data_IF_558703758852
#
_entry.id   IF_558703758852
#
_cell.length_a   1.000
_cell.length_b   1.000
_cell.length_c   1.000
_cell.angle_alpha   90.00
_cell.angle_beta   90.00
_cell.angle_gamma   90.00
#
_symmetry.space_group_name_H-M   'P 1'
#
loop_
_entity.id
_entity.type
_entity.pdbx_description
1 polymer ?
#
# COMPACT_ATOMS: atom_id res chain seq x y z
N UNK A 1 10.75 -8.77 51.13
CA UNK A 1 11.58 -8.01 50.92
C UNK A 1 12.95 -7.92 49.53
N UNK A 2 12.55 -7.10 48.98
CA UNK A 2 12.23 -5.54 48.43
C UNK A 2 13.00 -5.81 47.38
N UNK A 3 11.77 -5.42 46.25
CA UNK A 3 12.57 -4.85 45.09
C UNK A 3 13.02 -3.12 45.04
N UNK A 4 14.29 -2.97 44.45
CA UNK A 4 14.43 -1.62 44.17
C UNK A 4 15.00 -1.69 42.76
N UNK A 5 14.85 -1.13 41.32
CA UNK A 5 14.60 0.23 40.95
C UNK A 5 16.10 0.73 40.43
N UNK A 6 16.30 0.60 39.57
CA UNK A 6 17.36 1.40 38.63
C UNK A 6 16.67 2.52 38.07
N UNK A 7 16.20 3.45 38.06
CA UNK A 7 16.09 4.52 37.64
C UNK A 7 17.02 5.68 38.67
N UNK A 8 18.68 6.28 37.70
CA UNK A 8 19.11 7.41 37.96
C UNK A 8 20.26 7.56 37.40
N UNK A 9 20.69 8.02 36.13
CA UNK A 9 21.58 8.57 35.75
C UNK A 9 22.03 8.73 34.43
N UNK A 10 21.15 10.17 34.78
CA UNK A 10 21.17 11.42 34.22
C UNK A 10 22.02 12.40 34.52
N UNK A 11 23.09 12.95 34.14
CA UNK A 11 24.16 14.07 34.56
C UNK A 11 25.63 13.98 34.04
N UNK A 12 25.61 15.02 33.55
CA UNK A 12 27.32 15.84 33.24
C UNK A 12 27.44 15.29 31.98
N UNK A 13 27.43 16.29 30.44
CA UNK A 13 28.79 16.55 29.82
C UNK A 13 28.39 18.15 29.04
N UNK A 14 29.66 18.58 29.75
CA UNK A 14 29.98 19.88 29.62
C UNK A 14 30.41 20.50 28.17
N UNK A 15 29.56 21.59 27.47
CA UNK A 15 30.24 22.18 26.36
C UNK A 15 31.77 22.41 26.15
N UNK A 16 32.33 22.15 25.54
CA UNK A 16 33.75 22.61 25.18
C UNK A 16 33.30 23.49 23.92
N UNK A 17 33.74 24.80 23.64
CA UNK A 17 33.57 25.79 22.61
C UNK A 17 34.83 25.29 21.99
N UNK A 18 35.24 25.31 20.85
CA UNK A 18 36.36 25.73 19.73
C UNK A 18 35.66 26.55 19.03
N UNK A 19 36.88 27.96 19.55
CA UNK A 19 37.00 28.71 18.73
C UNK A 19 37.39 28.51 17.26
N UNK A 20 37.07 29.21 16.13
CA UNK A 20 37.50 29.00 15.15
C UNK A 20 38.35 30.07 14.80
N UNK A 21 39.63 30.02 14.15
CA UNK A 21 40.43 31.10 13.79
C UNK A 21 40.52 31.37 12.23
N UNK A 22 40.24 32.57 12.21
CA UNK A 22 40.14 33.35 10.92
C UNK A 22 41.48 33.04 10.29
N UNK A 23 41.82 33.04 9.03
CA UNK A 23 42.99 33.58 8.43
C UNK A 23 42.65 34.13 6.97
N UNK A 24 42.16 35.12 6.15
CA UNK A 24 42.53 35.21 5.11
C UNK A 24 43.65 35.49 4.58
N UNK A 25 43.94 35.28 3.15
CA UNK A 25 45.12 36.02 2.24
C UNK A 25 44.70 35.76 1.13
N UNK A 26 43.88 37.06 0.11
CA UNK A 26 43.93 37.24 -0.99
C UNK A 26 44.97 36.60 -1.98
N UNK A 27 44.40 36.20 -3.37
CA UNK A 27 44.80 36.78 -4.58
C UNK A 27 44.34 36.44 -5.60
N UNK A 28 44.13 37.86 -6.35
CA UNK A 28 43.08 38.21 -7.74
C UNK A 28 44.01 37.30 -8.60
N UNK A 29 42.71 37.06 -9.57
CA UNK A 29 42.46 37.36 -10.95
C UNK A 29 40.83 37.85 -12.16
N UNK A 30 40.89 38.48 -12.71
CA UNK A 30 39.73 39.01 -13.49
C UNK A 30 39.40 38.66 -14.78
N UNK A 31 38.50 38.44 -15.20
CA UNK A 31 37.93 38.39 -17.02
C UNK A 31 36.45 38.56 -17.20
N UNK A 32 36.39 39.78 -16.67
CA UNK A 32 35.80 40.49 -18.38
C UNK A 32 35.25 40.11 -19.35
N UNK A 33 33.89 40.48 -19.10
CA UNK A 33 33.12 40.85 -21.19
C UNK A 33 33.04 39.39 -21.69
N UNK A 34 31.75 39.21 -21.58
CA UNK A 34 30.74 39.27 -23.00
C UNK A 34 29.74 39.14 -23.02
N UNK A 35 28.65 40.11 -23.07
CA UNK A 35 27.30 40.77 -23.51
C UNK A 35 27.60 39.93 -24.86
N UNK A 36 25.95 39.54 -24.97
CA UNK A 36 25.20 39.01 -26.26
C UNK A 36 24.11 38.39 -26.46
N UNK A 37 22.72 39.51 -25.96
CA UNK A 37 21.48 39.61 -26.40
C UNK A 37 21.25 40.32 -27.62
N UNK A 38 19.92 39.62 -28.37
CA UNK A 38 19.06 38.90 -28.60
C UNK A 38 18.71 38.53 -29.62
N UNK A 39 18.13 37.25 -30.68
CA UNK A 39 17.39 36.86 -31.65
C UNK A 39 16.23 37.12 -31.52
N UNK A 40 15.14 38.00 -31.74
CA UNK A 40 13.72 37.91 -31.98
C UNK A 40 13.37 36.50 -32.56
N UNK A 41 12.05 36.28 -32.55
CA UNK A 41 11.95 35.36 -33.57
C UNK A 41 10.37 35.65 -33.11
N UNK A 42 9.42 37.04 -33.96
CA UNK A 42 8.43 36.71 -33.62
C UNK A 42 7.55 35.86 -35.02
N UNK A 43 7.00 35.23 -34.50
CA UNK A 43 5.79 34.94 -35.01
C UNK A 43 4.17 34.40 -34.75
N UNK A 44 3.59 35.37 -35.08
CA UNK A 44 1.95 34.31 -35.37
C UNK A 44 0.69 34.19 -34.50
N UNK A 45 -0.16 35.59 -34.01
CA UNK A 45 -1.29 35.39 -34.00
C UNK A 45 -2.22 34.79 -34.84
N UNK A 46 -2.78 33.99 -34.69
CA UNK A 46 -4.14 33.17 -35.17
C UNK A 46 -5.13 32.87 -33.93
N UNK A 47 -6.35 32.98 -33.74
CA UNK A 47 -7.29 33.74 -33.93
C UNK A 47 -8.39 33.57 -33.32
N UNK A 48 -9.09 35.15 -32.65
CA UNK A 48 -10.09 34.63 -31.75
C UNK A 48 -11.75 34.60 -32.62
N UNK A 49 -11.83 33.16 -32.42
CA UNK A 49 -13.53 32.66 -32.70
C UNK A 49 -15.03 32.84 -31.69
N UNK A 50 -14.99 34.18 -31.52
CA UNK A 50 -16.41 34.20 -31.02
C UNK A 50 -17.63 33.99 -32.54
N UNK A 51 -18.64 32.79 -31.98
CA UNK A 51 -19.94 32.75 -32.70
C UNK A 51 -20.71 32.85 -31.54
N UNK A 52 -21.32 33.96 -31.57
CA UNK A 52 -22.47 33.98 -31.02
C UNK A 52 -24.12 34.14 -32.22
N UNK A 53 -24.62 32.81 -31.74
CA UNK A 53 -26.06 32.88 -32.85
C UNK A 53 -27.25 32.77 -31.77
N UNK A 54 -27.77 33.67 -31.92
CA UNK A 54 -29.07 33.48 -31.16
C UNK A 54 -30.26 33.28 -31.85
N UNK A 55 -30.86 32.37 -32.04
CA UNK A 55 -32.34 32.53 -32.38
C UNK A 55 -33.37 31.26 -31.85
N UNK A 56 -34.80 31.62 -31.11
CA UNK A 56 -36.17 32.04 -31.19
C UNK A 56 -36.58 30.30 -32.22
N UNK A 57 -37.13 29.56 -32.13
CA UNK A 57 -38.36 30.08 -30.54
C UNK A 57 -39.01 28.49 -31.16
N UNK A 58 -40.36 28.17 -30.25
CA UNK A 58 -41.59 27.69 -30.24
C UNK A 58 -42.17 26.54 -29.36
N UNK A 59 -43.28 26.51 -29.08
CA UNK A 59 -43.91 25.97 -28.42
C UNK A 59 -44.45 24.52 -28.53
N UNK A 60 -44.31 23.02 -27.46
CA UNK A 60 -45.35 22.55 -27.23
C UNK A 60 -45.26 22.32 -25.99
N UNK A 61 -46.52 22.92 -25.45
CA UNK A 61 -47.21 22.08 -24.03
C UNK A 61 -47.97 20.67 -24.50
N UNK A 62 -47.00 19.78 -24.21
CA UNK A 62 -47.93 18.72 -24.55
C UNK A 62 -47.75 17.77 -22.78
N UNK A 63 -48.93 18.43 -22.23
CA UNK A 63 -49.46 17.67 -21.05
C UNK A 63 -49.57 15.98 -20.59
N UNK A 64 -48.37 15.49 -20.38
CA UNK A 64 -48.26 14.22 -20.00
C UNK A 64 -48.63 13.85 -18.15
N UNK A 65 -49.77 13.47 -18.46
CA UNK A 65 -50.15 12.56 -16.97
C UNK A 65 -48.97 11.72 -16.12
N UNK A 66 -49.25 11.96 -14.64
CA UNK A 66 -48.22 11.63 -13.97
C UNK A 66 -48.94 9.96 -13.85
N UNK A 67 -47.92 9.17 -14.14
CA UNK A 67 -47.67 7.78 -14.15
C UNK A 67 -47.27 7.42 -12.74
N UNK A 68 -48.06 6.74 -12.16
CA UNK A 68 -47.48 6.88 -10.46
C UNK A 68 -46.45 5.37 -10.74
N UNK A 69 -45.12 5.68 -10.51
CA UNK A 69 -44.24 4.90 -10.36
C UNK A 69 -44.45 4.00 -9.29
N UNK A 70 -45.02 2.56 -9.51
CA UNK A 70 -44.64 2.03 -8.21
C UNK A 70 -42.96 1.94 -7.62
N UNK A 71 -42.64 1.99 -6.26
CA UNK A 71 -41.35 2.02 -5.72
C UNK A 71 -40.69 0.61 -6.58
N UNK A 72 -39.93 0.50 -7.40
CA UNK A 72 -39.02 -0.43 -7.74
C UNK A 72 -38.51 -0.97 -6.86
N UNK A 73 -38.47 -2.09 -6.39
CA UNK A 73 -38.15 -2.65 -5.35
C UNK A 73 -36.85 -3.24 -6.13
N UNK A 74 -35.78 -2.51 -6.00
CA UNK A 74 -34.45 -3.06 -6.22
C UNK A 74 -33.93 -4.22 -5.28
N UNK A 75 -33.65 -5.18 -5.86
CA UNK A 75 -33.12 -6.70 -5.42
C UNK A 75 -31.93 -5.88 -4.41
N UNK A 76 -32.29 -6.29 -3.61
CA UNK A 76 -31.49 -6.10 -2.37
C UNK A 76 -30.12 -7.03 -2.73
N UNK A 77 -28.61 -6.40 -2.83
CA UNK A 77 -27.75 -7.13 -3.22
C UNK A 77 -27.01 -8.01 -1.95
N UNK A 78 -27.79 -8.96 -2.17
CA UNK A 78 -27.20 -9.99 -1.03
C UNK A 78 -25.90 -10.33 -1.28
N UNK A 79 -24.82 -10.12 -0.48
CA UNK A 79 -23.51 -10.68 -0.02
C UNK A 79 -23.59 -11.97 -0.89
N UNK A 80 -22.58 -11.95 -1.83
CA UNK A 80 -22.74 -13.42 -2.15
C UNK A 80 -21.93 -14.88 -0.89
N UNK A 81 -21.08 -14.00 0.02
CA UNK A 81 -20.55 -14.56 1.00
C UNK A 81 -21.65 -15.21 1.88
N UNK A 82 -22.77 -14.77 1.82
CA UNK A 82 -23.94 -14.83 2.58
C UNK A 82 -24.63 -16.14 1.92
N UNK A 83 -24.96 -16.31 0.93
CA UNK A 83 -25.49 -16.76 0.01
C UNK A 83 -24.17 -18.34 -0.24
N UNK A 84 -22.89 -18.30 0.11
CA UNK A 84 -21.92 -19.20 0.11
C UNK A 84 -21.98 -19.85 1.78
N UNK A 85 -22.02 -18.87 2.90
CA UNK A 85 -22.34 -19.92 4.20
C UNK A 85 -23.75 -20.51 4.12
N UNK A 86 -24.44 -20.74 3.40
CA UNK A 86 -25.90 -21.37 3.27
C UNK A 86 -25.31 -22.41 2.28
N UNK A 87 -24.44 -22.29 1.46
CA UNK A 87 -24.36 -23.31 -0.23
C UNK A 87 -23.19 -24.85 0.13
N UNK A 88 -22.30 -24.58 1.49
CA UNK A 88 -20.78 -24.92 1.71
C UNK A 88 -20.79 -26.24 2.67
N UNK A 89 -21.93 -27.18 2.17
CA UNK A 89 -21.82 -28.41 3.36
C UNK A 89 -21.26 -29.55 2.12
N UNK A 90 -20.60 -29.09 1.54
CA UNK A 90 -19.96 -30.56 0.70
C UNK A 90 -18.64 -30.13 -0.11
N UNK A 91 -17.27 -30.94 0.83
CA UNK A 91 -16.32 -31.75 0.51
C UNK A 91 -15.16 -31.26 -0.61
N UNK A 92 -13.70 -31.45 -1.03
CA UNK A 92 -12.80 -32.31 0.23
C UNK A 92 -11.42 -31.04 0.08
N UNK A 93 -10.45 -31.89 0.76
CA UNK A 93 -9.00 -31.43 1.17
C UNK A 93 -7.99 -31.62 0.04
N UNK A 94 -6.93 -30.86 0.01
CA UNK A 94 -5.11 -30.39 -0.30
C UNK A 94 -4.41 -29.91 0.58
N UNK A 95 -3.42 -29.93 1.09
CA UNK A 95 -2.18 -28.79 1.89
C UNK A 95 -1.23 -28.21 0.95
N UNK A 96 -0.80 -27.30 0.83
CA UNK A 96 0.02 -26.42 1.03
C UNK A 96 0.71 -25.38 1.77
N UNK A 97 2.07 -25.42 2.13
CA UNK A 97 2.80 -24.88 3.34
C UNK A 97 2.74 -23.37 3.37
N UNK A 98 2.09 -22.70 4.24
CA UNK A 98 2.14 -21.52 4.67
C UNK A 98 3.22 -20.31 5.48
N UNK A 99 3.28 -19.23 4.48
CA UNK A 99 3.79 -18.15 5.70
C UNK A 99 3.28 -17.88 7.40
N UNK A 100 4.01 -18.09 8.31
CA UNK A 100 3.43 -17.84 9.02
C UNK A 100 2.64 -16.24 9.56
N UNK A 101 1.97 -15.88 9.79
CA UNK A 101 1.55 -14.89 10.67
C UNK A 101 0.53 -14.98 11.88
N UNK A 102 1.20 -14.93 12.66
CA UNK A 102 0.58 -14.93 14.14
C UNK A 102 -0.91 -14.98 14.58
N UNK A 103 -1.34 -16.34 14.75
CA UNK A 103 -2.93 -16.54 14.41
C UNK A 103 -3.71 -15.70 15.18
N UNK A 104 -4.64 -15.08 14.41
CA UNK A 104 -5.42 -13.59 15.08
C UNK A 104 -6.82 -13.96 14.52
N UNK A 105 -7.48 -13.86 15.94
CA UNK A 105 -9.09 -13.62 16.28
C UNK A 105 -9.68 -12.53 16.29
N UNK A 106 -11.12 -12.55 15.15
CA UNK A 106 -11.62 -11.16 15.43
C UNK A 106 -12.50 -11.16 16.94
N UNK A 107 -12.75 -9.98 17.10
CA UNK A 107 -14.22 -9.86 17.92
C UNK A 107 -15.64 -10.19 17.11
N UNK A 108 -16.09 -10.87 17.88
CA UNK A 108 -17.13 -11.37 16.93
C UNK A 108 -18.53 -10.06 16.60
N UNK A 109 -18.46 -8.93 17.59
CA UNK A 109 -19.52 -8.47 18.06
C UNK A 109 -19.62 -7.37 16.49
N UNK A 110 -17.96 -6.78 16.24
CA UNK A 110 -17.44 -5.72 15.01
C UNK A 110 -18.28 -6.93 13.74
N UNK A 111 -17.84 -7.99 13.15
CA UNK A 111 -17.92 -8.16 12.32
C UNK A 111 -18.96 -8.94 11.90
N UNK A 112 -20.02 -8.82 12.67
CA UNK A 112 -21.60 -9.62 12.65
C UNK A 112 -22.03 -8.49 11.39
N UNK A 113 -22.13 -7.31 11.38
CA UNK A 113 -22.75 -6.55 10.94
C UNK A 113 -21.74 -5.49 9.32
N UNK A 114 -20.57 -6.12 9.66
CA UNK A 114 -19.39 -5.74 8.56
C UNK A 114 -19.80 -6.48 7.13
N UNK A 115 -19.40 -5.83 6.15
CA UNK A 115 -19.70 -6.02 4.56
C UNK A 115 -18.11 -6.23 3.84
N UNK A 116 -17.98 -7.24 3.48
CA UNK A 116 -16.53 -7.96 2.75
C UNK A 116 -17.05 -7.18 1.32
N UNK A 117 -15.89 -6.15 0.49
CA UNK A 117 -15.69 -6.57 -0.62
C UNK A 117 -14.42 -7.09 -1.32
N UNK A 118 -14.56 -7.69 -2.51
CA UNK A 118 -13.56 -8.64 -3.11
C UNK A 118 -13.51 -8.15 -4.37
N UNK A 119 -11.98 -7.75 -5.03
CA UNK A 119 -11.98 -8.27 -6.44
C UNK A 119 -12.46 -9.68 -6.57
N UNK A 120 -12.50 -9.78 -8.32
CA UNK A 120 -12.70 -10.93 -8.38
C UNK A 120 -12.36 -11.92 -8.77
N UNK A 121 -10.49 -11.55 -8.47
CA UNK A 121 -9.31 -12.51 -8.27
C UNK A 121 -9.45 -13.38 -7.07
N UNK A 122 -9.36 -11.78 -6.24
CA UNK A 122 -9.66 -12.19 -4.57
C UNK A 122 -10.38 -12.61 -3.98
N UNK A 123 -11.59 -12.61 -4.87
CA UNK A 123 -12.80 -13.68 -4.34
C UNK A 123 -12.48 -15.26 -4.76
N UNK A 124 -11.96 -15.63 -5.97
CA UNK A 124 -11.96 -16.59 -6.32
C UNK A 124 -10.89 -17.47 -5.81
N UNK A 125 -9.98 -16.47 -5.37
CA UNK A 125 -8.78 -17.38 -4.54
C UNK A 125 -9.42 -17.59 -3.13
N UNK A 126 -9.94 -16.71 -2.19
CA UNK A 126 -10.38 -16.96 -1.56
C UNK A 126 -11.67 -18.01 -0.84
N UNK A 127 -12.72 -17.85 -2.13
CA UNK A 127 -13.11 -19.30 -2.34
C UNK A 127 -13.14 -20.41 -2.52
N UNK A 128 -11.89 -20.86 -3.76
CA UNK A 128 -11.00 -22.34 -3.40
C UNK A 128 -10.31 -22.48 -2.20
N UNK A 129 -9.81 -21.25 -1.54
CA UNK A 129 -9.26 -21.89 -0.05
C UNK A 129 -10.02 -21.78 0.66
N UNK A 130 -11.39 -21.52 0.82
CA UNK A 130 -12.49 -21.65 1.89
C UNK A 130 -13.17 -23.21 1.70
N UNK A 131 -13.49 -23.60 0.65
CA UNK A 131 -14.18 -24.95 0.39
C UNK A 131 -13.00 -25.96 0.47
N UNK A 132 -11.60 -25.80 0.01
CA UNK A 132 -10.56 -26.95 0.59
C UNK A 132 -10.41 -26.90 1.93
N UNK A 133 -10.63 -25.58 2.90
CA UNK A 133 -9.88 -26.05 4.16
C UNK A 133 -11.30 -26.01 4.85
N UNK A 134 -12.62 -26.71 4.48
CA UNK A 134 -13.97 -26.03 5.10
C UNK A 134 -14.17 -25.09 5.67
N UNK A 135 -13.97 -23.68 5.99
CA UNK A 135 -14.24 -22.70 6.48
C UNK A 135 -15.20 -22.07 6.67
N UNK A 136 -15.60 -22.09 8.44
CA UNK A 136 -17.07 -21.98 8.24
C UNK A 136 -17.37 -20.32 8.81
N UNK A 137 -16.77 -19.50 9.15
CA UNK A 137 -16.52 -18.06 9.35
C UNK A 137 -15.53 -17.21 8.57
N UNK A 138 -16.63 -15.84 8.73
CA UNK A 138 -15.74 -14.40 7.75
C UNK A 138 -14.13 -14.68 8.49
N UNK A 139 -14.52 -15.02 10.04
CA UNK A 139 -13.23 -14.38 11.01
C UNK A 139 -11.83 -15.15 10.01
N UNK A 140 -12.27 -16.40 9.71
CA UNK A 140 -11.36 -17.26 9.21
C UNK A 140 -10.77 -17.03 7.45
N UNK A 141 -11.81 -16.16 6.76
CA UNK A 141 -11.38 -16.09 5.53
C UNK A 141 -10.82 -14.64 5.87
N UNK A 142 -10.89 -13.37 6.66
CA UNK A 142 -10.41 -12.25 6.31
C UNK A 142 -8.71 -12.87 7.38
N UNK A 143 -8.70 -13.96 8.37
CA UNK A 143 -7.50 -13.97 9.05
C UNK A 143 -6.67 -14.46 7.65
N UNK A 144 -7.38 -15.60 6.61
CA UNK A 144 -6.49 -15.74 5.94
C UNK A 144 -5.87 -14.96 4.69
N UNK A 145 -7.14 -14.08 4.43
CA UNK A 145 -6.98 -12.57 3.17
C UNK A 145 -5.42 -11.61 4.10
N UNK A 146 -5.57 -11.63 5.01
CA UNK A 146 -4.40 -10.89 5.53
C UNK A 146 -3.11 -11.82 5.65
N UNK A 147 -3.31 -13.31 6.04
CA UNK A 147 -2.21 -13.78 6.06
C UNK A 147 -1.27 -13.75 4.65
N UNK A 148 -1.95 -14.12 3.40
CA UNK A 148 -1.84 -14.03 1.93
C UNK A 148 -1.64 -12.77 1.29
N UNK A 149 -1.47 -11.26 2.24
CA UNK A 149 -1.84 -10.34 1.64
C UNK A 149 -2.87 -10.52 0.10
N UNK A 150 -4.36 -10.53 0.04
CA UNK A 150 -5.33 -11.07 -0.68
C UNK A 150 -6.06 -9.41 -0.02
N UNK A 151 -6.23 -8.53 -1.32
CA UNK A 151 -6.92 -7.17 -1.31
C UNK A 151 -8.57 -7.72 -0.73
N UNK A 152 -8.92 -6.80 0.03
CA UNK A 152 -10.55 -6.71 0.53
C UNK A 152 -10.60 -5.41 1.07
N UNK A 153 -11.78 -5.25 1.04
CA UNK A 153 -12.23 -3.81 1.62
C UNK A 153 -13.49 -4.59 2.83
N UNK A 154 -13.33 -4.02 4.19
CA UNK A 154 -14.58 -4.48 5.34
C UNK A 154 -15.35 -2.74 5.42
N UNK A 155 -16.46 -3.09 4.81
CA UNK A 155 -17.64 -1.85 5.25
C UNK A 155 -19.13 -2.20 6.25
N UNK A 156 -18.91 -0.90 6.70
CA UNK A 156 -19.92 -1.17 8.30
C UNK A 156 -21.00 -0.57 8.27
N UNK A 157 -22.38 -0.69 8.72
CA UNK A 157 -23.29 0.09 8.06
C UNK A 157 -23.33 1.07 9.53
N UNK A 158 -23.52 2.93 8.91
CA UNK A 158 -23.18 3.54 9.90
C UNK A 158 -24.60 3.68 11.22
N UNK A 159 -24.88 2.76 11.27
CA UNK A 159 -25.85 2.65 12.41
C UNK A 159 -25.01 0.90 13.20
N UNK A 160 -24.31 0.93 12.83
CA UNK A 160 -23.44 -0.49 13.83
C UNK A 160 -22.33 0.52 14.58
N UNK A 161 -21.54 1.19 13.28
CA UNK A 161 -20.66 2.59 14.26
C UNK A 161 -21.25 3.26 15.30
N UNK A 162 -22.69 3.42 15.24
CA UNK A 162 -23.09 4.74 15.55
C UNK A 162 -23.32 4.05 17.26
N UNK A 163 -23.96 2.81 16.94
CA UNK A 163 -24.21 1.76 18.39
C UNK A 163 -22.90 1.15 19.36
N UNK A 164 -21.69 1.05 18.22
CA UNK A 164 -20.35 1.07 18.86
C UNK A 164 -19.99 2.23 19.58
N UNK A 165 -20.13 3.26 18.71
CA UNK A 165 -19.92 4.37 19.81
C UNK A 165 -20.35 5.12 20.86
N UNK A 166 -21.48 4.92 21.22
CA UNK A 166 -22.71 4.79 22.34
C UNK A 166 -21.66 3.96 23.34
N UNK A 167 -21.63 2.84 23.08
CA UNK A 167 -21.26 2.09 23.99
C UNK A 167 -19.82 2.65 24.52
N UNK A 168 -19.08 3.29 23.63
CA UNK A 168 -17.54 4.00 23.84
C UNK A 168 -17.94 5.00 24.72
N UNK A 169 -18.36 5.58 24.90
CA UNK A 169 -19.08 7.39 24.87
C UNK A 169 -19.49 6.94 26.40
N UNK A 170 -20.20 6.11 26.93
CA UNK A 170 -20.11 5.54 28.69
C UNK A 170 -19.19 5.14 29.14
N UNK A 171 -18.13 4.22 28.33
CA UNK A 171 -17.17 3.52 28.58
C UNK A 171 -16.01 5.22 28.93
N UNK A 172 -16.35 6.10 28.34
CA UNK A 172 -15.41 7.20 28.24
C UNK A 172 -15.74 8.26 28.94
N UNK A 173 -16.96 8.09 29.26
CA UNK A 173 -17.86 9.59 30.19
C UNK A 173 -17.94 8.85 31.28
N UNK A 174 -17.86 7.47 31.86
CA UNK A 174 -17.13 7.13 33.16
C UNK A 174 -16.08 6.63 33.45
N UNK A 175 -14.65 6.94 32.55
CA UNK A 175 -13.58 6.84 33.40
C UNK A 175 -12.64 8.13 33.14
N UNK A 176 -12.99 9.41 32.50
CA UNK A 176 -12.74 10.39 31.88
C UNK A 176 -13.45 11.67 32.73
N UNK A 177 -14.81 11.55 32.46
CA UNK A 177 -15.87 12.62 33.20
C UNK A 177 -15.90 13.71 32.06
N UNK A 178 -15.70 13.21 30.82
CA UNK A 178 -15.81 14.48 29.98
C UNK A 178 -15.26 14.34 28.22
N UNK A 179 -16.59 14.45 27.58
CA UNK A 179 -16.50 13.81 25.87
C UNK A 179 -15.64 14.95 25.79
N UNK A 180 -14.44 14.38 24.63
CA UNK A 180 -13.69 15.12 23.89
C UNK A 180 -14.62 15.73 22.82
N UNK A 181 -15.21 16.60 22.53
CA UNK A 181 -15.35 17.48 21.12
C UNK A 181 -13.64 17.82 20.64
N UNK A 182 -12.68 16.53 19.81
CA UNK A 182 -11.77 16.70 19.59
C UNK A 182 -12.07 16.80 18.25
N UNK A 183 -11.60 17.90 18.01
CA UNK A 183 -11.71 18.49 15.96
C UNK A 183 -10.88 16.81 15.17
N UNK A 184 -11.62 16.54 14.15
CA UNK A 184 -10.68 15.17 13.50
C UNK A 184 -8.87 16.03 13.36
N UNK A 185 -8.20 15.23 13.53
CA UNK A 185 -7.08 15.23 13.32
C UNK A 185 -6.65 15.90 12.27
N UNK A 186 -5.37 16.57 11.33
CA UNK A 186 -5.47 17.70 10.80
C UNK A 186 -5.37 16.38 9.59
N UNK A 187 -4.91 15.10 9.98
CA UNK A 187 -4.17 14.18 8.55
C UNK A 187 -5.63 13.77 8.19
N UNK A 188 -6.56 13.99 8.78
CA UNK A 188 -8.27 13.53 7.68
C UNK A 188 -8.85 14.67 7.56
N UNK A 189 -8.21 15.64 7.24
CA UNK A 189 -8.92 16.33 6.29
C UNK A 189 -8.85 16.03 5.22
N UNK A 190 -10.01 16.64 4.25
CA UNK A 190 -9.38 16.18 2.37
C UNK A 190 -8.89 17.23 1.86
N UNK A 191 -8.50 18.45 2.33
CA UNK A 191 -7.18 19.19 2.27
C UNK A 191 -6.09 18.96 2.80
N UNK A 192 -5.51 17.83 3.44
CA UNK A 192 -4.63 17.47 4.00
C UNK A 192 -3.41 16.97 3.15
N UNK A 193 -2.49 17.53 2.91
CA UNK A 193 -1.71 16.76 1.60
C UNK A 193 -0.09 16.42 2.68
N UNK A 194 0.21 15.07 2.60
CA UNK A 194 1.23 15.17 3.20
C UNK A 194 2.28 15.42 2.32
N UNK A 195 3.42 16.62 2.33
CA UNK A 195 4.57 16.68 1.86
C UNK A 195 4.87 15.61 0.83
N UNK A 196 5.53 15.31 0.14
CA UNK A 196 6.32 14.80 -0.41
C UNK A 196 7.75 14.97 -0.17
N UNK A 197 8.08 13.65 0.79
CA UNK A 197 9.51 13.49 1.35
C UNK A 197 10.58 15.01 1.03
N UNK A 198 10.53 15.81 1.65
CA UNK A 198 11.88 16.77 0.48
C UNK A 198 12.79 16.79 1.03
N UNK A 199 13.07 15.60 1.37
CA UNK A 199 14.33 15.30 1.85
C UNK A 199 15.49 14.55 0.85
N UNK A 200 15.20 14.26 -0.03
CA UNK A 200 16.41 13.61 -1.27
C UNK A 200 17.25 14.95 -1.70
N UNK A 201 17.07 16.04 -1.72
CA UNK A 201 18.26 17.08 -1.65
C UNK A 201 19.13 17.05 -0.56
N UNK A 202 20.02 16.26 -0.72
CA UNK A 202 21.53 16.35 -0.03
C UNK A 202 21.91 15.53 0.48
N UNK A 203 20.61 14.31 0.65
CA UNK A 203 20.96 13.13 1.81
C UNK A 203 22.06 12.22 0.71
N UNK A 204 22.74 11.63 2.17
CA UNK A 204 22.86 10.34 1.54
C UNK A 204 22.08 9.49 1.74
N UNK A 205 21.93 8.55 0.67
CA UNK A 205 21.08 7.20 0.84
C UNK A 205 20.61 6.48 2.07
N UNK A 206 21.57 6.49 2.92
CA UNK A 206 21.36 5.67 4.12
C UNK A 206 20.67 6.55 5.04
N UNK A 207 20.92 8.32 4.87
CA UNK A 207 20.21 9.58 5.87
C UNK A 207 18.52 9.20 5.28
N UNK A 208 18.79 9.12 3.77
CA UNK A 208 17.03 9.51 3.28
C UNK A 208 16.65 7.63 3.82
N UNK A 209 16.72 6.81 3.88
CA UNK A 209 16.33 5.50 3.97
C UNK A 209 16.15 5.61 5.44
N UNK A 210 16.41 6.07 6.77
CA UNK A 210 15.96 6.01 8.08
C UNK A 210 14.91 7.31 7.62
N UNK A 211 14.98 8.47 7.31
CA UNK A 211 13.46 9.32 7.53
C UNK A 211 12.87 8.64 6.98
N UNK A 212 12.73 7.76 5.91
CA UNK A 212 11.85 7.20 5.35
C UNK A 212 11.41 6.16 6.24
N UNK A 213 12.11 5.26 6.86
CA UNK A 213 11.62 4.50 8.17
C UNK A 213 10.71 5.38 9.04
N UNK A 214 11.84 6.37 9.18
CA UNK A 214 11.22 6.97 10.33
C UNK A 214 9.18 7.43 10.12
N UNK A 215 9.20 8.15 8.55
CA UNK A 215 8.00 8.52 8.19
C UNK A 215 6.89 7.56 8.04
N UNK A 216 7.57 6.05 7.51
CA UNK A 216 6.54 5.06 7.94
C UNK A 216 6.23 4.55 9.04
N UNK A 217 7.10 4.21 10.12
CA UNK A 217 6.62 4.46 11.15
C UNK A 217 5.59 5.51 12.03
N UNK A 218 5.51 6.51 11.39
CA UNK A 218 4.85 7.79 12.16
C UNK A 218 3.30 7.43 11.35
N UNK A 219 3.38 6.89 9.90
CA UNK A 219 1.88 6.96 9.54
C UNK A 219 1.43 5.78 10.20
N UNK A 220 2.14 4.90 9.84
CA UNK A 220 1.57 3.27 11.02
C UNK A 220 0.90 3.40 12.05
N UNK A 221 1.39 3.90 13.27
CA UNK A 221 0.80 4.81 13.99
C UNK A 221 -0.58 5.23 14.02
N UNK A 222 -1.03 5.75 13.18
CA UNK A 222 -2.03 6.33 12.83
C UNK A 222 -3.22 5.10 12.54
N UNK A 223 -5.02 5.75 13.49
CA UNK A 223 -5.79 4.96 14.09
C UNK A 223 -6.12 4.12 12.78
N UNK A 224 -6.20 4.62 11.28
CA UNK A 224 -6.86 4.28 10.60
C UNK A 224 -5.83 3.31 8.97
N UNK A 225 -4.52 3.64 9.59
CA UNK A 225 -3.30 2.73 8.98
C UNK A 225 -3.53 1.46 8.72
N UNK A 226 -4.61 0.51 9.94
CA UNK A 226 -4.86 -0.58 9.62
C UNK A 226 -5.25 -1.37 8.15
N UNK A 227 -6.10 0.12 7.54
CA UNK A 227 -6.65 -0.05 5.90
C UNK A 227 -5.30 -0.56 4.88
N UNK A 228 -4.01 -0.06 4.96
CA UNK A 228 -3.18 -0.67 4.36
C UNK A 228 -3.14 -2.62 4.03
N UNK A 229 -3.05 -3.02 5.37
CA UNK A 229 -2.90 -4.29 5.79
C UNK A 229 -4.49 -5.05 4.45
N UNK A 230 -5.51 -4.37 4.62
CA UNK A 230 -6.99 -4.70 3.59
C UNK A 230 -6.63 -4.44 2.08
N UNK A 231 -5.97 -3.10 2.24
CA UNK A 231 -5.33 -2.87 0.74
C UNK A 231 -4.36 -4.11 -0.07
N UNK A 232 -3.86 -5.30 0.96
CA UNK A 232 -3.12 -6.35 0.25
C UNK A 232 -1.63 -6.23 -0.61
N UNK A 233 -1.44 -7.45 -1.34
CA UNK A 233 -0.28 -7.10 -2.12
C UNK A 233 1.51 -6.03 -1.14
N UNK A 234 1.90 -5.54 -2.23
CA UNK A 234 2.95 -4.69 -1.77
C UNK A 234 2.25 -3.79 0.08
N UNK A 235 1.27 -2.88 -0.44
CA UNK A 235 1.00 -2.05 0.77
C UNK A 235 0.63 -2.95 2.42
N UNK A 236 0.00 -4.00 2.40
CA UNK A 236 -0.10 -4.97 3.60
C UNK A 236 1.31 -5.12 3.66
N UNK A 237 2.45 -5.80 3.22
CA UNK A 237 3.84 -6.32 3.23
C UNK A 237 4.49 -5.53 3.97
N UNK A 238 4.50 -4.33 3.43
CA UNK A 238 5.10 -2.71 4.06
C UNK A 238 4.28 -2.44 5.34
N UNK A 239 3.31 -2.53 5.72
CA UNK A 239 2.47 -2.69 6.78
C UNK A 239 2.50 -3.54 7.72
N UNK A 240 2.95 -4.60 7.50
CA UNK A 240 3.34 -5.78 8.27
C UNK A 240 4.88 -5.46 8.76
N UNK A 241 5.50 -4.83 7.93
CA UNK A 241 7.39 -5.00 8.15
C UNK A 241 7.34 -4.04 9.41
N UNK A 242 6.82 -2.80 8.68
CA UNK A 242 7.31 -1.78 9.93
C UNK A 242 6.26 -1.65 11.00
N UNK A 243 4.92 -2.11 10.72
CA UNK A 243 4.13 -1.64 12.10
C UNK A 243 4.32 -2.57 12.84
N UNK A 244 4.63 -3.97 12.16
CA UNK A 244 4.63 -4.97 13.00
C UNK A 244 3.63 -5.83 13.91
N UNK A 245 3.57 -6.99 14.71
CA UNK A 245 2.21 -7.48 15.23
C UNK A 245 1.21 -6.73 15.81
N UNK A 246 1.24 -5.77 16.54
CA UNK A 246 0.78 -4.74 16.89
C UNK A 246 -0.45 -4.10 16.15
N UNK A 247 0.26 -3.75 14.53
CA UNK A 247 -0.54 -3.17 13.62
C UNK A 247 -1.86 -4.24 13.52
N UNK A 248 -1.59 -5.50 12.98
CA UNK A 248 -1.92 -6.74 12.46
C UNK A 248 -3.45 -7.16 13.69
N UNK A 249 -2.57 -6.76 14.77
CA UNK A 249 -3.82 -7.09 16.36
C UNK A 249 -4.70 -5.99 15.99
N UNK A 250 -4.58 -4.84 16.15
CA UNK A 250 -5.59 -3.92 15.88
C UNK A 250 -6.27 -3.93 14.69
N UNK A 251 -5.87 -4.20 13.25
CA UNK A 251 -6.89 -4.59 12.26
C UNK A 251 -8.01 -5.55 12.74
N UNK A 252 -7.87 -6.28 13.56
CA UNK A 252 -8.58 -7.25 13.91
C UNK A 252 -9.40 -7.55 14.94
N UNK A 253 -8.79 -6.90 16.24
CA UNK A 253 -9.51 -6.87 17.47
C UNK A 253 -10.47 -6.10 17.09
N UNK A 254 -10.61 -4.55 16.37
CA UNK A 254 -11.36 -3.31 16.69
C UNK A 254 -11.92 -3.02 15.15
N UNK A 255 -12.45 -2.20 15.15
CA UNK A 255 -13.29 -1.17 14.07
C UNK A 255 -12.01 0.17 14.49
N UNK A 256 -10.84 0.62 13.66
CA UNK A 256 -10.40 2.05 13.92
C UNK A 256 -11.05 2.86 14.85
N UNK A 257 -10.64 4.01 16.00
CA UNK A 257 -10.95 5.17 16.59
C UNK A 257 -11.56 6.06 15.26
N UNK A 258 -10.76 6.12 14.25
CA UNK A 258 -10.91 7.18 13.04
C UNK A 258 -12.38 7.16 12.25
N UNK A 259 -12.81 5.44 12.05
CA UNK A 259 -13.78 5.29 11.39
C UNK A 259 -15.05 5.43 12.90
N UNK A 260 -14.52 4.82 13.98
CA UNK A 260 -15.65 5.15 15.15
C UNK A 260 -16.02 6.77 15.03
N UNK A 261 -15.04 7.36 15.25
CA UNK A 261 -15.40 8.85 15.85
C UNK A 261 -15.73 9.87 14.88
N UNK A 262 -14.83 9.33 13.53
CA UNK A 262 -15.22 11.23 12.40
C UNK A 262 -16.30 9.99 11.65
N UNK A 263 -16.35 8.84 11.54
CA UNK A 263 -16.81 8.51 10.21
C UNK A 263 -16.63 9.04 9.07
N UNK A 264 -14.82 9.40 9.13
CA UNK A 264 -14.07 9.53 7.58
C UNK A 264 -13.63 8.44 7.21
N UNK A 265 -13.96 8.48 6.04
CA UNK A 265 -13.66 6.77 5.11
C UNK A 265 -13.99 6.80 3.33
N UNK A 266 -14.15 5.88 3.07
CA UNK A 266 -14.92 5.83 1.98
C UNK A 266 -16.48 5.43 2.22
N UNK A 267 -17.28 6.03 1.55
CA UNK A 267 -18.58 6.00 1.89
C UNK A 267 -19.33 5.80 0.75
N UNK A 268 -20.46 4.95 0.62
CA UNK A 268 -21.29 4.09 0.24
C UNK A 268 -22.38 5.45 0.04
N UNK A 269 -23.88 5.34 -1.05
CA UNK A 269 -24.73 6.28 -0.95
C UNK A 269 -25.60 5.85 -0.36
N UNK A 270 -25.95 4.24 -0.57
CA UNK A 270 -26.86 3.22 -0.30
C UNK A 270 -26.73 2.27 -0.29
N UNK A 271 -27.31 1.17 0.41
CA UNK A 271 -26.48 1.62 2.07
C UNK A 271 -25.57 2.34 2.55
N UNK A 272 -25.94 3.57 3.41
CA UNK A 272 -24.67 4.25 4.14
C UNK A 272 -23.98 3.40 4.89
N UNK A 273 -22.52 2.61 3.75
CA UNK A 273 -21.63 1.96 4.31
C UNK A 273 -20.23 3.11 4.55
N UNK A 274 -19.49 2.29 5.58
CA UNK A 274 -18.33 2.95 5.84
C UNK A 274 -17.07 2.59 5.87
N UNK A 275 -15.89 2.52 4.82
CA UNK A 275 -15.02 1.55 4.83
C UNK A 275 -13.92 2.41 5.24
N UNK A 276 -12.49 2.06 6.05
CA UNK A 276 -11.27 2.50 6.40
C UNK A 276 -10.69 3.08 5.28
N UNK A 277 -10.12 3.61 4.42
CA UNK A 277 -9.21 4.40 3.70
C UNK A 277 -8.21 4.85 4.09
N UNK A 278 -7.10 5.17 3.15
CA UNK A 278 -6.08 6.01 3.31
C UNK A 278 -5.83 6.69 2.28
N UNK A 279 -5.16 8.12 2.70
CA UNK A 279 -4.99 8.82 1.63
C UNK A 279 -4.06 8.48 0.15
N UNK A 280 -3.99 9.01 -1.12
CA UNK A 280 -2.95 8.73 -2.20
C UNK A 280 -1.36 8.92 -1.34
N UNK A 281 -1.49 10.43 -0.53
CA UNK A 281 -0.36 10.76 0.25
C UNK A 281 0.23 9.57 1.56
N UNK A 282 -0.75 9.32 1.81
CA UNK A 282 -0.30 8.18 2.84
C UNK A 282 0.23 6.75 2.37
N UNK A 283 -0.45 6.55 1.22
CA UNK A 283 0.58 5.48 0.27
C UNK A 283 1.81 6.10 -0.22
N UNK A 284 1.86 7.21 -0.77
CA UNK A 284 2.92 7.59 -1.93
C UNK A 284 3.67 7.72 -0.50
N UNK A 285 3.76 8.15 0.47
CA UNK A 285 4.51 7.80 1.99
C UNK A 285 4.80 6.52 2.43
N UNK A 286 3.99 5.67 2.16
CA UNK A 286 4.45 4.11 2.82
C UNK A 286 5.57 3.31 1.96
N UNK A 287 4.93 3.85 0.29
CA UNK A 287 6.39 3.38 -0.89
C UNK A 287 7.67 4.11 -0.51
N UNK A 288 7.89 5.05 0.46
CA UNK A 288 9.04 6.06 0.35
C UNK A 288 8.90 6.93 -1.05
N UNK A 289 7.79 7.68 -1.68
CA UNK A 289 7.76 8.51 -3.24
C UNK A 289 8.59 9.60 -2.67
N UNK A 290 9.56 10.25 -3.16
CA UNK A 290 10.32 11.38 -2.94
C UNK A 290 10.60 12.13 -4.93
N UNK A 291 10.98 12.84 -4.43
CA UNK A 291 11.42 13.94 -6.01
C UNK A 291 12.52 13.14 -5.86
N UNK A 292 13.09 13.32 -7.34
CA UNK A 292 14.06 13.13 -7.73
C UNK A 292 15.32 14.48 -7.86
N UNK A 293 16.63 14.25 -7.49
CA UNK A 293 17.71 15.09 -7.57
C UNK A 293 17.75 15.99 -8.78
N UNK A 294 18.52 17.30 -9.01
CA UNK A 294 18.98 17.53 -10.13
C UNK A 294 18.03 17.80 -10.84
N UNK A 295 19.17 17.91 -12.25
CA UNK A 295 17.94 17.98 -13.94
C UNK A 295 16.69 16.96 -14.21
N UNK A 296 16.90 16.18 -13.27
CA UNK A 296 16.13 14.69 -13.44
C UNK A 296 14.99 15.43 -12.03
N UNK A 297 14.22 15.96 -12.50
CA UNK A 297 12.84 15.99 -11.64
C UNK A 297 11.73 14.56 -11.66
N UNK A 298 12.23 13.61 -11.86
CA UNK A 298 11.45 12.39 -11.57
C UNK A 298 11.28 11.67 -10.55
N UNK A 299 9.76 11.75 -10.07
CA UNK A 299 9.83 11.08 -8.52
C UNK A 299 10.60 9.55 -8.79
N UNK A 300 10.76 9.26 -7.73
CA UNK A 300 11.57 7.61 -7.11
C UNK A 300 10.89 7.16 -5.69
N UNK A 301 10.66 6.09 -5.83
CA UNK A 301 10.39 5.33 -4.58
C UNK A 301 11.32 4.52 -4.19
N UNK A 302 11.14 3.75 -3.14
CA UNK A 302 11.64 3.05 -2.04
C UNK A 302 11.55 1.35 -2.47
N UNK A 303 10.28 1.49 -2.80
CA UNK A 303 9.14 0.44 -3.31
C UNK A 303 8.20 0.79 -4.67
N UNK A 304 8.34 -0.51 -5.31
CA UNK A 304 7.59 -0.35 -6.52
C UNK A 304 6.07 -0.55 -5.92
N UNK A 305 5.00 0.58 -6.82
CA UNK A 305 4.04 0.59 -7.00
C UNK A 305 3.18 -0.70 -6.47
N UNK A 306 2.29 -1.04 -6.39
CA UNK A 306 1.20 -1.92 -7.04
C UNK A 306 1.26 -2.68 -8.82
N UNK A 307 1.26 -0.96 -9.54
CA UNK A 307 0.64 -1.38 -10.63
C UNK A 307 2.31 -1.61 -11.54
N UNK A 308 3.20 -1.23 -11.25
CA UNK A 308 4.78 -1.62 -11.32
C UNK A 308 4.71 -3.24 -11.60
N UNK A 309 4.43 -3.93 -9.85
CA UNK A 309 5.15 -5.14 -9.92
C UNK A 309 3.59 -6.18 -10.58
N UNK A 310 2.64 -5.50 -10.50
CA UNK A 310 1.66 -6.07 -11.41
C UNK A 310 1.98 -6.62 -13.18
N UNK A 311 2.46 -4.90 -14.18
CA UNK A 311 3.01 -4.61 -15.06
C UNK A 311 4.09 -5.78 -15.31
N UNK A 312 5.35 -5.92 -14.34
CA UNK A 312 6.55 -6.45 -14.77
C UNK A 312 6.56 -8.27 -14.44
N UNK A 313 5.77 -8.68 -12.81
CA UNK A 313 5.36 -9.88 -12.44
C UNK A 313 4.64 -10.65 -12.77
N UNK A 314 3.37 -9.61 -13.82
CA UNK A 314 1.71 -10.10 -13.97
C UNK A 314 0.66 -9.49 -12.28
N UNK A 315 -0.74 -10.02 -12.60
CA UNK A 315 -1.45 -9.73 -11.68
C UNK A 315 -1.76 -10.85 -11.09
N UNK A 316 -1.70 -10.87 -9.83
CA UNK A 316 -2.24 -11.66 -8.55
C UNK A 316 -3.00 -11.26 -7.85
N UNK A 317 -3.85 -11.83 -7.30
CA UNK A 317 -4.61 -12.11 -5.91
C UNK A 317 -4.14 -11.59 -4.64
N UNK A 318 -2.97 -12.46 -4.60
CA UNK A 318 -2.38 -12.83 -3.36
C UNK A 318 -0.69 -12.28 -3.09
N UNK A 319 -0.19 -12.14 -2.50
CA UNK A 319 1.61 -12.09 -1.83
C UNK A 319 1.51 -13.12 -1.96
N UNK A 320 2.58 -13.53 -3.14
CA UNK A 320 2.99 -14.98 -3.43
C UNK A 320 4.59 -15.37 -3.06
N UNK A 321 4.99 -16.29 -2.94
CA UNK A 321 6.58 -16.83 -2.48
C UNK A 321 7.32 -16.02 -3.56
N UNK A 322 7.03 -16.15 -4.69
CA UNK A 322 7.80 -15.00 -4.98
C UNK A 322 8.01 -13.86 -5.00
N UNK A 323 7.29 -13.09 -4.63
CA UNK A 323 7.31 -11.53 -4.06
C UNK A 323 7.68 -11.52 -2.94
N UNK A 324 7.19 -12.51 -1.90
CA UNK A 324 8.31 -12.63 -0.86
C UNK A 324 9.82 -12.52 -1.21
N UNK A 325 10.07 -13.32 -2.25
CA UNK A 325 11.61 -13.69 -2.20
C UNK A 325 12.28 -12.68 -2.71
N UNK A 326 11.67 -11.47 -3.47
CA UNK A 326 12.57 -10.31 -4.10
C UNK A 326 11.98 -9.03 -3.19
N UNK A 327 11.46 -9.20 -2.53
CA UNK A 327 11.03 -8.14 -1.51
C UNK A 327 11.87 -8.66 -0.41
N UNK A 328 12.05 -9.63 0.39
CA UNK A 328 13.43 -9.75 1.30
C UNK A 328 14.67 -9.30 0.63
N UNK A 329 15.00 -10.06 -0.47
CA UNK A 329 16.45 -9.52 -1.73
C UNK A 329 16.83 -7.78 -1.65
N UNK A 330 15.40 -7.09 -1.78
CA UNK A 330 15.54 -5.64 -1.90
C UNK A 330 15.71 -4.98 -0.43
N UNK A 331 14.80 -5.60 0.60
CA UNK A 331 15.28 -5.25 2.23
C UNK A 331 16.27 -5.52 2.18
N UNK A 332 16.79 -6.51 2.21
CA UNK A 332 18.41 -6.53 2.65
C UNK A 332 19.54 -5.98 1.86
N UNK A 333 19.39 -5.53 0.44
CA UNK A 333 20.65 -4.71 0.03
C UNK A 333 19.92 -3.26 0.54
N UNK A 334 18.38 -2.55 0.64
CA UNK A 334 18.69 -1.27 1.34
C UNK A 334 18.99 -1.49 2.94
N UNK A 335 18.74 -2.24 3.33
CA UNK A 335 19.00 -2.44 4.72
C UNK A 335 21.11 -2.71 5.21
N UNK A 336 21.37 -2.89 3.80
CA UNK A 336 23.36 -2.81 3.92
C UNK A 336 23.56 -1.51 3.97
N UNK A 337 24.51 -0.75 5.14
CA UNK A 337 24.66 0.31 4.88
C UNK A 337 25.78 0.76 3.78
N UNK A 338 26.57 -0.63 3.27
CA UNK A 338 27.48 -0.76 2.50
C UNK A 338 27.28 -0.32 0.85
N UNK A 339 25.38 -0.63 0.61
CA UNK A 339 24.79 -0.78 -0.61
C UNK A 339 24.83 0.63 -0.54
N UNK A 340 25.15 0.87 -2.55
CA UNK A 340 24.51 2.52 -3.19
C UNK A 340 22.88 2.06 -3.18
N UNK A 341 22.22 1.57 -2.72
CA UNK A 341 20.68 1.37 -3.08
C UNK A 341 20.27 2.45 -2.66
N UNK A 342 19.43 2.79 -3.50
CA UNK A 342 18.52 3.89 -3.50
C UNK A 342 17.03 3.97 -4.24
N UNK A 343 16.22 5.12 -4.17
CA UNK A 343 14.84 5.16 -4.69
C UNK A 343 14.83 4.87 -5.83
N UNK A 344 14.15 4.06 -6.99
CA UNK A 344 14.16 3.80 -8.20
C UNK A 344 12.86 4.67 -8.78
N UNK A 345 12.97 4.77 -9.99
CA UNK A 345 12.41 5.52 -11.34
C UNK A 345 11.38 4.43 -11.47
N UNK A 346 9.99 4.72 -12.06
CA UNK A 346 9.29 3.29 -12.00
C UNK A 346 10.04 2.72 -13.66
N UNK A 347 10.86 3.53 -14.73
CA UNK A 347 11.89 2.28 -15.46
C UNK A 347 12.81 1.40 -14.50
N UNK A 348 13.38 1.90 -13.76
CA UNK A 348 14.46 1.89 -13.01
C UNK A 348 13.89 0.27 -12.15
N UNK A 349 13.03 0.25 -11.81
CA UNK A 349 12.18 -0.83 -10.97
C UNK A 349 11.34 -1.91 -12.44
N UNK A 350 11.55 -1.44 -13.47
CA UNK A 350 11.07 -2.37 -14.28
C UNK A 350 12.40 -3.11 -14.91
N UNK A 351 13.81 -2.63 -14.98
CA UNK A 351 14.69 -3.11 -15.21
C UNK A 351 14.97 -3.77 -13.74
N UNK A 352 14.86 -3.47 -12.52
CA UNK A 352 15.31 -4.35 -11.35
C UNK A 352 14.43 -5.87 -11.63
N UNK A 353 13.22 -5.42 -12.11
CA UNK A 353 12.19 -7.13 -11.83
C UNK A 353 12.64 -7.96 -12.92
N UNK A 354 13.10 -7.36 -14.12
CA UNK A 354 13.08 -8.37 -15.39
C UNK A 354 14.76 -9.02 -15.20
N UNK A 355 15.92 -8.34 -14.43
CA UNK A 355 16.97 -8.92 -13.95
C UNK A 355 16.49 -9.64 -12.95
N UNK A 356 15.99 -9.32 -11.92
CA UNK A 356 15.68 -10.26 -10.88
C UNK A 356 14.76 -11.40 -11.43
N UNK A 357 13.69 -11.81 -12.19
CA UNK A 357 12.90 -12.27 -12.84
C UNK A 357 14.32 -13.31 -13.78
N UNK A 358 15.42 -12.99 -14.56
CA UNK A 358 16.47 -13.93 -15.09
C UNK A 358 17.17 -14.51 -14.25
N UNK A 359 17.36 -13.78 -13.37
CA UNK A 359 19.05 -14.53 -11.96
C UNK A 359 17.82 -15.46 -10.99
N UNK A 360 16.63 -15.32 -10.96
CA UNK A 360 16.25 -16.46 -9.78
C UNK A 360 15.21 -17.44 -10.83
N UNK A 361 15.48 -17.50 -12.27
CA UNK A 361 15.13 -18.42 -12.49
C UNK A 361 15.88 -19.33 -13.30
N UNK A 362 17.84 -18.83 -13.44
CA UNK A 362 18.77 -19.55 -13.29
C UNK A 362 19.30 -20.30 -12.08
N UNK A 363 18.57 -19.54 -10.65
CA UNK A 363 18.90 -20.20 -9.55
C UNK A 363 18.16 -21.56 -9.45
N UNK A 364 16.80 -21.47 -10.01
CA UNK A 364 15.62 -22.92 -9.88
C UNK A 364 16.25 -24.00 -10.56
N UNK A 365 17.12 -23.43 -11.88
CA UNK A 365 17.66 -24.56 -13.18
C UNK A 365 18.75 -25.04 -12.31
N UNK A 366 20.12 -24.21 -11.13
CA UNK A 366 20.80 -24.36 -10.89
C UNK A 366 20.95 -25.45 -9.88
N UNK A 367 20.06 -25.15 -8.71
CA UNK A 367 19.22 -26.05 -7.45
C UNK A 367 18.91 -27.23 -8.08
N UNK A 368 18.27 -27.34 -9.24
CA UNK A 368 17.54 -28.85 -10.09
C UNK A 368 18.76 -29.40 -10.28
N UNK A 369 19.76 -28.72 -11.15
CA UNK A 369 21.26 -29.60 -11.92
C UNK A 369 21.74 -30.25 -10.15
N UNK A 370 22.23 -29.45 -9.62
CA UNK A 370 22.91 -29.84 -8.18
C UNK A 370 21.99 -30.90 -7.38
N UNK A 371 20.55 -31.03 -7.50
CA UNK A 371 20.05 -32.32 -6.70
C UNK A 371 19.89 -33.51 -7.98
N UNK A 372 20.77 -33.75 -8.68
CA UNK A 372 20.97 -34.34 -9.75
C UNK A 372 19.98 -35.25 -10.61
N UNK A 373 18.84 -33.91 -10.76
CA UNK A 373 18.11 -34.14 -11.95
C UNK A 373 19.13 -33.92 -13.26
N UNK A 374 18.59 -34.92 -14.48
CA UNK A 374 19.12 -34.78 -15.53
C UNK A 374 18.70 -33.45 -16.47
N UNK A 375 19.69 -32.32 -16.79
CA UNK A 375 19.78 -31.31 -17.13
C UNK A 375 18.25 -31.05 -18.69
N UNK A 376 18.69 -32.48 -19.05
CA UNK A 376 17.20 -32.40 -20.42
C UNK A 376 15.70 -32.33 -19.37
N UNK A 377 15.95 -33.07 -18.82
CA UNK A 377 14.13 -33.02 -18.28
C UNK A 377 14.04 -31.51 -17.75
N UNK A 378 14.99 -30.65 -17.03
CA UNK A 378 14.88 -29.27 -16.96
C UNK A 378 13.90 -28.46 -17.75
N UNK A 379 14.76 -28.73 -18.47
CA UNK A 379 14.98 -28.03 -19.76
C UNK A 379 13.38 -27.64 -20.68
N UNK A 380 12.84 -29.01 -20.49
CA UNK A 380 11.83 -29.50 -21.48
C UNK A 380 10.65 -29.03 -20.45
N UNK A 381 10.62 -29.59 -19.33
CA UNK A 381 9.83 -28.73 -18.10
C UNK A 381 9.53 -27.51 -18.05
N UNK A 382 11.12 -26.63 -18.41
CA UNK A 382 10.98 -24.88 -18.32
C UNK A 382 10.08 -24.82 -19.65
N UNK A 383 10.36 -24.89 -21.04
CA UNK A 383 9.81 -25.17 -22.01
C UNK A 383 8.28 -24.99 -22.38
N UNK A 384 7.77 -26.05 -21.45
CA UNK A 384 6.20 -26.40 -21.27
C UNK A 384 5.78 -25.20 -20.28
N UNK A 385 6.35 -25.19 -19.21
CA UNK A 385 6.04 -24.17 -18.15
C UNK A 385 5.94 -23.15 -18.58
N UNK A 386 6.79 -22.41 -19.12
CA UNK A 386 7.10 -20.81 -19.50
C UNK A 386 7.29 -20.51 -21.00
N UNK A 387 7.36 -21.57 -21.71
CA UNK A 387 6.40 -21.15 -23.53
C UNK A 387 8.00 -20.78 -24.06
N UNK A 388 9.10 -20.76 -23.57
CA UNK A 388 9.93 -20.20 -24.56
C UNK A 388 11.26 -21.42 -24.17
N UNK A 389 12.23 -21.52 -25.52
CA UNK A 389 13.12 -22.51 -25.19
C UNK A 389 13.98 -21.91 -24.99
N UNK A 390 15.01 -22.08 -24.05
CA UNK A 390 16.28 -21.67 -24.09
C UNK A 390 17.32 -22.26 -24.68
N UNK A 391 18.20 -21.66 -25.25
CA UNK A 391 19.09 -22.42 -26.36
C UNK A 391 20.39 -22.92 -25.55
N UNK A 392 21.04 -24.21 -26.04
CA UNK A 392 22.12 -24.94 -24.92
C UNK A 392 22.87 -24.26 -24.79
N UNK A 393 23.45 -23.26 -25.61
CA UNK A 393 24.47 -22.42 -25.94
C UNK A 393 24.25 -21.53 -24.80
N UNK A 394 23.51 -21.25 -24.15
CA UNK A 394 22.87 -20.36 -23.02
C UNK A 394 23.27 -20.99 -21.60
N UNK A 395 23.44 -22.20 -22.12
CA UNK A 395 23.51 -23.42 -20.32
C UNK A 395 24.63 -23.72 -19.98
N UNK A 396 25.68 -23.70 -21.48
CA UNK A 396 27.34 -24.46 -21.58
C UNK A 396 28.12 -23.10 -21.34
N UNK A 397 27.36 -21.94 -21.73
CA UNK A 397 28.55 -20.45 -21.09
C UNK A 397 28.33 -20.18 -19.43
N UNK A 398 27.58 -21.43 -19.13
CA UNK A 398 27.46 -21.03 -17.07
C UNK A 398 28.22 -22.13 -17.04
N UNK A 399 29.67 -21.95 -16.89
CA UNK A 399 30.49 -22.86 -16.37
C UNK A 399 30.48 -23.69 -14.94
N UNK A 400 30.56 -24.97 -15.01
CA UNK A 400 30.12 -25.31 -13.72
C UNK A 400 30.88 -26.47 -13.30
#
# INVERSE_FOLDING_TARGET
MSRRSLADRLSGGQYHQTKTRTTASDQHKPLKDRIQDPKRFDNGSRGVGKRSRRNDSDEETVARSPQRREPSVEPTPRTVLQEILDDLATVFQVDTPRAVIPEVRFSGTVLRDARIELSPLSELSLRTWAQVNKVTSLAEVIDEALRRGIPFRLFYPRSALDDLMEDLEDDLQSNFGHTPESPAPSYLRKEHTEPLLPWYNGLTHRDARRQYEYRVAEILQRPHATAFLFKGGIWSRLAVHYGGERLVQRATLQVSRTLLHYTIGDQTTYPRLVAESVSREEEDALIGRCAGMGAKSELREWWPRPETIQFNLGPSAQWSTMDESWFQEHLRTINNDMSNEGPKTRAEWGRFFKHWMYVSREEVVLRRIRSGKEPADLLQTYTDTYGKSWNMDTFQAIDL
#
